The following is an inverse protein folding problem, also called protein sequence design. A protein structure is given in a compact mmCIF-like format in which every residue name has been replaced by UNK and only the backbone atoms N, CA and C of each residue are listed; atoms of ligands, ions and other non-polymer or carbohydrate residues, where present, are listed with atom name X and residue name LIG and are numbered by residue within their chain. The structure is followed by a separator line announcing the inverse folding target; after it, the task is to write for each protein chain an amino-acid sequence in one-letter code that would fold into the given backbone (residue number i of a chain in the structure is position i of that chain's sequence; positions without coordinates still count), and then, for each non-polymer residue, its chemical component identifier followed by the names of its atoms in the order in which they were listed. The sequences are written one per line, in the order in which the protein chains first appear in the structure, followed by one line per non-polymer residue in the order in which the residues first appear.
data_IF_818234413592
#
_entry.id   IF_818234413592
#
_cell.length_a   1.000
_cell.length_b   1.000
_cell.length_c   1.000
_cell.angle_alpha   90.00
_cell.angle_beta   90.00
_cell.angle_gamma   90.00
#
_symmetry.space_group_name_H-M   'P 1'
#
loop_
_entity.id
_entity.type
_entity.pdbx_description
1 polymer ?
#
# COMPACT_ATOMS: atom_id res chain seq x y z
N UNK A 1 -10.55 16.78 2.23
CA UNK A 1 -9.54 17.75 2.96
C UNK A 1 -8.46 16.95 3.20
N UNK A 2 -7.15 17.26 3.02
CA UNK A 2 -6.22 16.58 3.18
C UNK A 2 -5.15 17.34 4.30
N UNK A 3 -4.86 16.94 5.35
CA UNK A 3 -4.38 17.35 6.45
C UNK A 3 -2.99 16.91 6.78
N UNK A 4 -2.08 18.18 6.90
CA UNK A 4 -0.85 17.95 6.54
C UNK A 4 -0.08 18.51 7.88
N UNK A 5 0.72 17.73 8.72
CA UNK A 5 1.81 18.18 9.70
C UNK A 5 3.02 18.54 9.19
N UNK A 6 3.36 19.83 9.39
CA UNK A 6 4.74 20.58 9.67
C UNK A 6 5.33 20.83 10.66
N UNK A 7 6.49 20.53 10.75
CA UNK A 7 7.90 20.48 11.38
C UNK A 7 8.39 21.54 10.85
N UNK A 8 8.54 22.70 11.98
CA UNK A 8 9.95 23.66 12.01
C UNK A 8 10.87 23.73 12.98
N UNK A 9 11.63 24.08 12.53
CA UNK A 9 12.91 24.19 13.43
C UNK A 9 12.78 25.89 14.45
N UNK A 10 13.53 26.20 15.10
CA UNK A 10 13.39 27.53 15.68
C UNK A 10 13.56 28.56 15.02
N UNK A 11 14.52 28.27 13.51
CA UNK A 11 14.39 29.50 12.49
C UNK A 11 13.62 29.47 11.93
N UNK A 12 12.47 28.81 11.83
CA UNK A 12 11.64 28.83 10.92
C UNK A 12 11.83 28.01 9.25
N UNK A 13 12.54 26.99 9.51
CA UNK A 13 12.87 25.99 8.16
C UNK A 13 11.75 24.67 8.61
N UNK A 14 11.70 24.62 7.49
CA UNK A 14 10.55 23.23 7.52
C UNK A 14 11.83 21.99 7.92
N UNK A 15 11.46 21.50 8.79
CA UNK A 15 12.47 20.35 8.94
C UNK A 15 12.18 18.72 8.77
N UNK A 16 10.41 19.04 9.11
CA UNK A 16 9.82 17.52 8.75
C UNK A 16 8.20 17.81 8.23
N UNK A 17 7.87 17.32 7.06
CA UNK A 17 6.62 17.19 6.10
C UNK A 17 5.73 15.66 6.35
N UNK A 18 5.04 15.78 6.65
CA UNK A 18 3.85 14.50 6.31
C UNK A 18 2.72 14.72 6.15
N UNK A 19 1.40 13.90 5.85
CA UNK A 19 0.25 14.42 5.25
C UNK A 19 -0.26 12.87 6.69
N UNK A 20 -0.83 14.08 7.19
CA UNK A 20 -2.32 13.46 8.50
C UNK A 20 -2.93 12.45 7.87
N UNK A 21 -2.49 11.47 8.34
CA UNK A 21 -4.08 10.26 8.76
C UNK A 21 -5.32 10.84 9.20
N UNK A 22 -5.96 10.75 8.55
CA UNK A 22 -7.46 11.00 9.04
C UNK A 22 -7.38 10.68 11.03
N UNK A 23 -8.49 11.44 11.81
CA UNK A 23 -8.95 11.52 12.78
C UNK A 23 -8.73 10.08 13.25
N UNK A 24 -9.64 9.57 12.07
CA UNK A 24 -10.47 7.72 12.87
C UNK A 24 -9.43 7.12 12.50
N UNK A 25 -8.56 7.23 11.70
CA UNK A 25 -7.48 6.00 10.93
C UNK A 25 -6.51 5.91 12.00
N UNK A 26 -5.87 7.16 12.77
CA UNK A 26 -5.26 7.26 13.75
C UNK A 26 -5.92 6.82 15.20
N UNK A 27 -6.93 7.36 15.83
CA UNK A 27 -7.84 6.88 16.76
C UNK A 27 -8.04 5.11 16.93
N UNK A 28 -8.45 5.13 15.53
CA UNK A 28 -9.00 3.09 15.37
C UNK A 28 -7.25 2.02 15.97
N UNK A 29 -6.30 2.78 15.28
CA UNK A 29 -4.74 2.23 15.52
C UNK A 29 -4.38 2.21 17.15
N UNK A 30 -5.20 3.12 17.67
CA UNK A 30 -4.85 2.95 18.93
C UNK A 30 -5.43 2.53 19.79
N UNK A 31 -6.40 1.55 20.04
CA UNK A 31 -7.60 0.39 20.11
C UNK A 31 -6.67 -0.99 19.96
N UNK A 32 -5.50 -1.20 19.25
CA UNK A 32 -5.05 -2.32 18.55
C UNK A 32 -3.65 -3.01 19.44
N UNK A 33 -4.13 -2.88 20.60
CA UNK A 33 -2.89 -3.28 21.90
C UNK A 33 -1.87 -4.06 22.26
N UNK A 34 -2.28 -5.36 20.87
CA UNK A 34 -1.03 -6.06 21.28
C UNK A 34 -0.12 -6.63 20.43
N UNK A 35 -0.50 -6.14 19.19
CA UNK A 35 0.79 -6.29 17.72
C UNK A 35 1.83 -5.50 17.24
N UNK A 36 2.02 -4.32 17.87
CA UNK A 36 2.82 -3.22 17.86
C UNK A 36 2.22 -2.32 18.64
N UNK A 37 3.89 -1.46 19.28
CA UNK A 37 4.09 -0.67 20.22
C UNK A 37 3.50 0.47 19.64
N UNK A 38 2.87 1.61 20.25
CA UNK A 38 2.46 2.62 19.62
C UNK A 38 3.29 3.52 18.91
N UNK A 39 4.37 3.32 18.59
CA UNK A 39 5.73 3.80 18.09
C UNK A 39 6.04 3.32 16.77
N UNK A 40 5.70 2.03 16.83
CA UNK A 40 5.94 1.13 15.99
C UNK A 40 4.73 1.66 15.16
N UNK A 41 3.56 1.48 15.54
CA UNK A 41 2.34 2.02 14.52
C UNK A 41 2.59 3.25 13.98
N UNK A 42 2.50 4.13 14.06
CA UNK A 42 3.29 5.05 13.97
C UNK A 42 4.22 5.31 12.67
N UNK A 43 5.31 4.54 12.68
CA UNK A 43 6.40 4.77 11.92
C UNK A 43 5.93 3.25 10.62
N UNK A 44 5.27 2.21 10.77
CA UNK A 44 4.64 2.06 9.97
C UNK A 44 3.28 2.83 8.98
N UNK A 45 2.63 3.82 10.12
CA UNK A 45 1.78 4.75 8.61
C UNK A 45 2.46 5.62 8.28
N UNK A 46 3.85 6.10 9.05
CA UNK A 46 4.50 7.33 7.83
C UNK A 46 5.05 6.49 6.93
N UNK A 47 5.29 5.29 6.54
CA UNK A 47 6.02 4.34 5.74
C UNK A 47 4.81 4.53 4.44
N UNK A 48 3.88 3.82 4.87
CA UNK A 48 2.21 3.80 4.44
C UNK A 48 2.08 4.65 3.72
N UNK A 49 1.89 5.57 4.53
CA UNK A 49 1.43 7.35 3.38
C UNK A 49 2.95 7.75 2.56
N UNK A 50 4.24 7.36 2.66
CA UNK A 50 5.36 8.00 1.91
C UNK A 50 5.07 7.05 1.08
N UNK A 51 4.73 5.72 0.87
CA UNK A 51 4.21 4.77 -0.31
C UNK A 51 2.98 5.11 -0.93
N UNK A 52 2.45 5.70 -0.38
CA UNK A 52 0.92 6.33 -1.24
C UNK A 52 1.83 7.75 -2.44
N UNK A 53 1.91 8.12 -1.39
CA UNK A 53 2.85 9.98 -2.13
C UNK A 53 3.32 9.50 -3.05
N UNK A 54 4.54 8.65 -2.96
CA UNK A 54 5.44 7.90 -3.69
C UNK A 54 4.60 8.00 -5.22
N UNK A 55 3.91 6.45 -4.76
CA UNK A 55 3.34 6.77 -6.42
C UNK A 55 2.29 7.60 -6.80
N UNK A 56 1.33 8.41 -6.04
CA UNK A 56 0.34 9.35 -6.49
C UNK A 56 1.66 10.94 -7.22
N UNK A 57 3.00 11.23 -6.77
CA UNK A 57 3.60 11.66 -7.45
C UNK A 57 4.46 11.14 -8.42
N UNK A 58 4.30 9.47 -9.03
CA UNK A 58 5.04 9.41 -9.66
C UNK A 58 6.74 8.95 -9.41
N UNK A 59 6.62 9.08 -8.38
CA UNK A 59 8.74 9.38 -7.56
C UNK A 59 8.91 7.70 -7.74
N UNK A 60 9.47 7.25 -9.04
CA UNK A 60 10.17 6.09 -8.78
C UNK A 60 11.26 5.49 -7.73
N UNK A 61 12.08 6.67 -8.14
CA UNK A 61 13.13 6.17 -6.94
C UNK A 61 12.88 5.90 -5.56
N UNK A 62 11.97 6.94 -4.94
CA UNK A 62 11.76 6.45 -3.86
C UNK A 62 11.04 5.04 -4.06
N UNK A 63 10.09 5.04 -4.74
CA UNK A 63 9.43 3.22 -4.31
C UNK A 63 10.56 2.23 -4.39
N UNK A 64 11.12 2.81 -5.20
CA UNK A 64 12.64 1.20 -5.96
C UNK A 64 13.47 1.43 -4.39
N UNK A 65 13.84 2.29 -3.32
CA UNK A 65 14.60 2.33 -2.45
C UNK A 65 13.55 1.59 -1.11
N UNK A 66 12.28 1.72 -1.42
CA UNK A 66 11.57 1.06 -0.25
C UNK A 66 11.31 -0.35 -0.58
N UNK A 67 11.34 -1.04 -1.36
CA UNK A 67 12.08 -2.61 -1.62
C UNK A 67 13.17 -3.26 -1.51
N UNK A 68 12.98 -4.26 -0.95
CA UNK A 68 13.89 -5.17 -0.67
C UNK A 68 14.81 -5.66 -2.21
N UNK A 69 15.82 -5.83 -2.42
CA UNK A 69 16.48 -6.56 -3.76
C UNK A 69 15.89 -7.89 -3.73
N UNK A 70 15.55 -8.31 -3.18
CA UNK A 70 14.74 -9.98 -3.24
C UNK A 70 13.43 -9.99 -2.97
N UNK A 71 12.95 -8.49 -3.05
CA UNK A 71 11.31 -8.87 -2.66
C UNK A 71 10.65 -9.43 -3.98
N UNK A 72 9.60 -10.18 -3.03
CA UNK A 72 8.64 -10.65 -3.69
C UNK A 72 7.60 -9.80 -4.20
N UNK A 73 6.83 -9.70 -5.83
CA UNK A 73 5.87 -8.47 -5.28
C UNK A 73 4.70 -9.32 -6.34
N UNK A 74 3.59 -9.40 -5.88
CA UNK A 74 2.80 -10.29 -7.08
C UNK A 74 1.71 -8.98 -7.45
N UNK A 75 1.29 -9.04 -8.13
CA UNK A 75 0.44 -7.55 -8.98
C UNK A 75 -0.62 -8.24 -9.70
N UNK A 76 -1.82 -8.07 -9.58
CA UNK A 76 -3.37 -9.02 -10.20
C UNK A 76 -3.41 -7.35 -11.11
N UNK A 77 -4.54 -8.23 -12.41
CA UNK A 77 -5.12 -7.16 -13.13
C UNK A 77 -6.76 -8.00 -13.55
N UNK A 78 -7.81 -7.17 -13.03
CA UNK A 78 -8.57 -8.22 -13.25
C UNK A 78 -9.26 -8.06 -15.21
N UNK A 79 -9.45 -9.00 -15.85
CA UNK A 79 -9.46 -9.06 -16.59
C UNK A 79 -11.05 -9.49 -17.26
N UNK A 80 -11.82 -8.55 -17.75
CA UNK A 80 -13.16 -8.94 -17.81
C UNK A 80 -12.77 -9.83 -19.58
N UNK A 81 -13.26 -10.63 -19.52
CA UNK A 81 -13.11 -11.48 -21.06
C UNK A 81 -14.74 -11.85 -21.40
N UNK A 82 -14.68 -11.07 -22.44
CA UNK A 82 -16.10 -11.69 -23.42
C UNK A 82 -15.52 -13.16 -23.78
N UNK A 83 -16.55 -14.16 -23.72
CA UNK A 83 -16.96 -15.10 -23.54
C UNK A 83 -17.94 -15.41 -24.51
N UNK A 84 -17.82 -15.67 -25.98
CA UNK A 84 -18.67 -16.36 -27.67
C UNK A 84 -19.73 -16.36 -26.83
N UNK A 85 -20.53 -15.97 -28.13
CA UNK A 85 -21.83 -16.34 -28.73
C UNK A 85 -23.06 -16.31 -27.36
N UNK A 86 -22.85 -16.53 -25.97
CA UNK A 86 -24.15 -15.94 -25.12
C UNK A 86 -23.61 -15.01 -24.58
N UNK A 87 -24.71 -13.84 -24.53
CA UNK A 87 -24.59 -13.11 -24.40
C UNK A 87 -24.90 -11.74 -22.92
N UNK A 88 -24.25 -12.98 -22.20
CA UNK A 88 -25.34 -12.75 -20.62
C UNK A 88 -24.17 -13.08 -19.54
N UNK A 89 -22.99 -13.58 -19.88
CA UNK A 89 -21.88 -14.57 -18.75
C UNK A 89 -20.28 -13.76 -19.10
N UNK A 90 -20.17 -12.32 -18.43
CA UNK A 90 -18.98 -11.89 -17.71
C UNK A 90 -18.36 -12.76 -16.76
N UNK A 91 -18.23 -13.43 -16.64
CA UNK A 91 -16.82 -13.88 -15.63
C UNK A 91 -15.80 -13.20 -15.65
N UNK A 92 -15.77 -11.70 -14.65
CA UNK A 92 -13.80 -11.37 -14.56
C UNK A 92 -12.63 -12.41 -14.40
N UNK A 93 -12.23 -12.33 -14.82
CA UNK A 93 -10.89 -13.16 -14.49
C UNK A 93 -9.70 -12.43 -13.77
N UNK A 94 -9.22 -12.62 -12.77
CA UNK A 94 -7.46 -12.36 -12.29
C UNK A 94 -6.29 -12.94 -13.02
N UNK A 95 -5.32 -12.51 -13.62
CA UNK A 95 -4.23 -12.41 -13.99
C UNK A 95 -2.80 -11.99 -13.05
N UNK A 96 -1.91 -13.13 -12.17
CA UNK A 96 -1.62 -12.58 -11.77
C UNK A 96 -0.08 -12.67 -11.96
N UNK A 97 0.68 -11.40 -12.01
CA UNK A 97 2.15 -11.79 -12.34
C UNK A 97 3.05 -11.72 -10.88
N UNK A 98 3.68 -12.48 -11.01
CA UNK A 98 4.63 -12.69 -10.27
C UNK A 98 6.16 -11.93 -10.50
N UNK A 99 6.68 -10.52 -10.13
CA UNK A 99 7.90 -10.23 -10.32
C UNK A 99 9.29 -10.24 -9.50
N UNK A 100 10.10 -9.88 -10.11
CA UNK A 100 10.92 -9.21 -8.95
C UNK A 100 10.78 -7.85 -8.67
N UNK A 101 11.38 -7.15 -7.80
CA UNK A 101 12.21 -5.61 -7.79
C UNK A 101 12.30 -4.83 -8.93
N UNK A 102 13.39 -5.48 -10.22
CA UNK A 102 13.68 -4.86 -11.09
C UNK A 102 12.86 -4.58 -12.32
N UNK A 103 11.98 -6.11 -12.69
CA UNK A 103 11.20 -6.25 -13.71
C UNK A 103 9.64 -5.45 -13.01
N UNK A 104 9.45 -5.09 -11.36
CA UNK A 104 8.15 -4.43 -11.14
C UNK A 104 8.80 -2.91 -11.16
N UNK A 105 9.84 -2.39 -10.84
CA UNK A 105 10.01 -0.93 -10.92
C UNK A 105 9.96 -0.63 -12.81
N UNK A 106 10.44 -1.23 -13.58
CA UNK A 106 10.38 -1.10 -15.05
C UNK A 106 8.84 -1.01 -15.72
N UNK A 107 8.10 -1.96 -14.78
CA UNK A 107 6.76 -1.62 -15.25
C UNK A 107 6.10 -0.85 -14.45
N UNK A 108 6.15 -0.17 -13.37
CA UNK A 108 6.18 0.35 -12.81
C UNK A 108 6.22 2.06 -13.67
N UNK A 109 7.56 2.01 -14.13
CA UNK A 109 8.06 3.70 -14.81
C UNK A 109 7.62 3.47 -16.02
N UNK A 110 7.10 1.99 -16.87
CA UNK A 110 6.25 2.70 -17.66
C UNK A 110 5.11 2.68 -17.57
N UNK A 111 4.52 2.66 -16.51
CA UNK A 111 2.47 2.64 -15.89
C UNK A 111 2.80 4.42 -15.93
N UNK A 112 3.93 5.00 -15.07
CA UNK A 112 4.04 6.12 -15.11
C UNK A 112 4.13 7.16 -16.26
N UNK A 113 4.79 6.91 -17.18
CA UNK A 113 4.55 7.40 -18.49
C UNK A 113 3.75 7.45 -18.90
N UNK A 114 2.92 6.07 -18.82
CA UNK A 114 1.07 6.31 -19.94
C UNK A 114 0.19 6.77 -19.07
N UNK A 115 0.20 7.21 -18.07
CA UNK A 115 -0.96 8.14 -17.24
C UNK A 115 -0.26 9.04 -17.19
N UNK A 116 -1.38 9.87 -17.38
CA UNK A 116 -1.49 11.51 -16.96
C UNK A 116 -1.15 11.81 -15.69
N UNK A 117 -1.94 11.58 -14.88
CA UNK A 117 -2.10 11.40 -13.43
C UNK A 117 -2.71 9.64 -12.59
N UNK A 118 -1.95 9.82 -11.55
CA UNK A 118 -2.54 8.38 -10.58
C UNK A 118 -3.20 8.91 -9.17
N UNK A 119 -4.24 8.66 -8.87
CA UNK A 119 -4.69 8.65 -7.81
C UNK A 119 -4.66 7.21 -6.60
N UNK A 120 -3.74 6.69 -6.09
CA UNK A 120 -4.14 5.87 -4.93
C UNK A 120 -4.61 6.43 -3.77
N UNK A 121 -5.15 5.36 -3.09
CA UNK A 121 -6.04 5.69 -1.90
C UNK A 121 -5.79 4.06 -1.04
N UNK A 122 -5.28 4.07 -0.13
CA UNK A 122 -5.19 3.11 1.27
C UNK A 122 -6.63 3.55 1.97
N UNK A 123 -7.31 2.66 2.73
CA UNK A 123 -7.89 2.73 4.03
C UNK A 123 -7.84 1.25 4.14
N UNK A 124 -8.19 1.11 5.70
CA UNK A 124 -8.06 -0.08 6.76
C UNK A 124 -9.06 -0.95 6.51
N UNK A 125 -8.91 -2.05 6.79
CA UNK A 125 -10.00 -2.87 6.49
C UNK A 125 -10.50 -3.70 7.83
N UNK A 126 -11.77 -3.11 8.35
CA UNK A 126 -12.67 -3.89 9.09
C UNK A 126 -12.29 -5.32 9.37
N UNK A 127 -13.09 -6.35 10.29
CA UNK A 127 -13.41 -7.60 10.61
C UNK A 127 -14.23 -7.70 9.79
N UNK A 128 -15.54 -6.84 9.50
CA UNK A 128 -16.32 -7.53 8.47
C UNK A 128 -16.39 -6.89 7.18
N UNK A 129 -15.27 -6.47 7.01
CA UNK A 129 -15.19 -5.71 5.42
C UNK A 129 -15.33 -3.92 5.46
N UNK A 130 -15.86 -3.76 6.80
CA UNK A 130 -15.77 -2.24 7.21
C UNK A 130 -14.99 -1.48 7.23
N UNK A 131 -14.49 -0.10 7.39
CA UNK A 131 -13.41 0.66 7.36
C UNK A 131 -12.83 0.61 7.98
N UNK A 132 -13.48 0.09 9.85
CA UNK A 132 -12.73 0.41 10.91
C UNK A 132 -12.12 -0.77 11.79
N UNK A 133 -11.26 -0.85 12.41
CA UNK A 133 -10.39 -1.66 13.10
C UNK A 133 -9.09 -1.86 13.00
N UNK A 134 -8.64 -2.56 13.98
CA UNK A 134 -6.90 -3.26 14.17
C UNK A 134 -6.25 -4.23 13.03
N UNK A 135 -7.11 -4.59 12.16
CA UNK A 135 -7.35 -6.00 11.66
C UNK A 135 -6.06 -5.77 10.50
N UNK A 136 -5.38 -5.09 10.30
CA UNK A 136 -4.67 -4.57 8.88
C UNK A 136 -3.17 -4.88 9.52
N UNK A 137 -2.99 -4.63 11.08
CA UNK A 137 -1.40 -5.26 10.97
C UNK A 137 -1.02 -6.55 11.76
N UNK A 138 0.06 -7.12 11.21
CA UNK A 138 0.17 -8.32 12.21
C UNK A 138 1.79 -8.86 12.11
N UNK A 139 2.44 -9.25 13.28
CA UNK A 139 3.58 -9.27 13.42
C UNK A 139 3.92 -10.80 13.17
N UNK A 140 4.86 -10.92 12.26
CA UNK A 140 5.24 -12.31 12.33
C UNK A 140 5.96 -13.24 13.54
N UNK A 141 5.95 -14.38 13.71
CA UNK A 141 5.95 -14.93 14.48
C UNK A 141 7.72 -15.46 14.17
N UNK A 142 8.22 -15.86 13.18
CA UNK A 142 9.55 -16.26 12.77
C UNK A 142 10.46 -14.91 13.06
N UNK A 143 10.34 -13.54 12.86
CA UNK A 143 11.06 -12.28 13.15
C UNK A 143 10.60 -11.39 13.28
N UNK A 144 10.83 -10.59 14.35
CA UNK A 144 10.19 -10.18 15.57
C UNK A 144 9.82 -8.44 14.94
N UNK A 145 10.74 -8.11 14.14
CA UNK A 145 11.09 -6.83 13.38
C UNK A 145 10.22 -7.03 11.41
N UNK A 146 9.31 -7.90 11.49
CA UNK A 146 8.92 -8.11 10.39
C UNK A 146 6.93 -7.95 10.80
N UNK A 147 6.56 -6.56 10.27
CA UNK A 147 5.00 -6.48 10.12
C UNK A 147 4.11 -6.51 9.03
N UNK A 148 3.42 -7.50 8.92
CA UNK A 148 2.49 -7.26 7.84
C UNK A 148 1.47 -6.55 8.11
N UNK A 149 0.83 -5.74 6.90
CA UNK A 149 0.14 -5.10 6.79
C UNK A 149 -0.77 -4.76 5.38
N UNK A 150 -1.91 -5.23 5.42
CA UNK A 150 -2.99 -5.69 4.76
C UNK A 150 -3.72 -4.22 4.79
N UNK A 151 -4.33 -3.67 3.44
CA UNK A 151 -4.88 -3.02 3.38
C UNK A 151 -5.91 -2.84 1.90
N UNK A 152 -6.98 -1.64 1.59
CA UNK A 152 -8.05 -1.94 0.60
C UNK A 152 -7.25 -0.46 0.50
N UNK A 153 -6.98 -1.20 -1.49
CA UNK A 153 -6.04 0.03 -1.93
C UNK A 153 -7.28 0.54 -3.33
N UNK A 154 -7.67 1.59 -3.66
CA UNK A 154 -8.17 2.52 -4.57
C UNK A 154 -7.08 2.66 -5.50
N UNK A 155 -7.11 2.03 -6.76
CA UNK A 155 -6.13 3.20 -7.66
C UNK A 155 -7.21 3.04 -8.70
N UNK A 156 -6.68 5.06 -9.24
CA UNK A 156 -7.29 5.70 -10.19
C UNK A 156 -6.29 6.63 -10.81
N UNK A 157 -6.15 5.69 -12.22
CA UNK A 157 -5.52 7.00 -13.38
C UNK A 157 -6.01 6.86 -14.80
N UNK A 158 -5.79 7.90 -15.78
CA UNK A 158 -6.12 8.50 -16.80
C UNK A 158 -6.40 7.32 -17.25
N UNK A 159 -6.00 5.83 -17.78
CA UNK A 159 -6.35 4.58 -18.24
C UNK A 159 -6.89 3.64 -17.59
N UNK A 160 -7.10 3.52 -16.37
CA UNK A 160 -7.35 2.38 -15.66
C UNK A 160 -7.59 2.86 -14.08
N UNK A 161 -8.25 1.82 -13.83
CA UNK A 161 -8.95 2.26 -12.57
C UNK A 161 -8.79 0.30 -11.63
N UNK A 162 -8.83 0.31 -10.39
CA UNK A 162 -9.59 -0.86 -9.90
C UNK A 162 -9.37 -0.96 -8.13
N UNK A 163 -9.93 -1.88 -7.62
CA UNK A 163 -9.98 -1.97 -6.11
C UNK A 163 -9.72 -3.08 -5.79
N UNK A 164 -9.18 -3.68 -4.45
CA UNK A 164 -8.65 -4.18 -4.20
C UNK A 164 -7.66 -4.26 -3.10
N UNK A 165 -7.53 -5.64 -2.62
CA UNK A 165 -6.72 -5.84 -1.46
C UNK A 165 -5.23 -5.67 -1.20
N UNK A 166 -4.06 -4.94 -0.57
CA UNK A 166 -3.32 -4.66 -0.60
C UNK A 166 -2.45 -5.34 0.57
N UNK A 167 -1.45 -6.09 0.35
CA UNK A 167 -0.62 -6.70 1.55
C UNK A 167 0.85 -6.31 1.36
N UNK A 168 1.71 -5.58 2.36
CA UNK A 168 3.21 -5.48 2.98
C UNK A 168 3.41 -5.88 3.97
N UNK A 169 4.58 -6.93 3.52
CA UNK A 169 5.42 -7.62 4.37
C UNK A 169 6.84 -6.15 4.87
N UNK A 170 6.53 -5.04 6.04
CA UNK A 170 7.91 -4.79 6.13
C UNK A 170 8.82 -5.19 6.85
N UNK A 171 9.90 -5.21 6.85
CA UNK A 171 10.63 -5.04 7.99
C UNK A 171 11.21 -4.09 8.35
N UNK A 172 11.53 -3.97 9.92
CA UNK A 172 11.70 -2.51 10.69
C UNK A 172 13.26 -3.24 10.88
N UNK A 173 14.52 -2.33 10.31
CA UNK A 173 16.09 -3.02 11.02
C UNK A 173 15.99 -2.37 12.59
N UNK A 174 16.65 -3.01 13.22
CA UNK A 174 16.85 -2.59 14.90
C UNK A 174 18.33 -1.78 15.05
N UNK A 175 19.01 -1.27 13.74
CA UNK A 175 20.10 0.05 13.79
C UNK A 175 19.14 1.05 13.81
N UNK A 176 17.66 1.30 13.27
CA UNK A 176 17.15 2.55 12.77
C UNK A 176 17.40 2.83 11.53
N UNK A 177 17.34 2.16 10.84
CA UNK A 177 17.10 2.28 9.01
C UNK A 177 15.94 2.44 8.70
N UNK A 178 15.74 3.12 7.40
CA UNK A 178 14.69 2.54 6.74
C UNK A 178 13.91 1.49 6.52
N UNK A 179 12.62 1.27 6.92
CA UNK A 179 11.71 0.51 6.96
C UNK A 179 11.79 -0.32 5.38
N UNK A 180 11.72 -1.59 5.02
CA UNK A 180 12.33 -2.19 3.90
C UNK A 180 10.92 -3.26 3.18
N UNK A 181 10.58 -3.34 2.15
CA UNK A 181 9.18 -3.66 1.75
C UNK A 181 9.82 -5.38 1.20
N UNK A 182 9.84 -6.39 1.95
CA UNK A 182 10.26 -7.78 1.44
C UNK A 182 8.89 -8.79 0.61
N UNK A 183 8.01 -8.39 0.85
CA UNK A 183 6.75 -8.95 0.09
C UNK A 183 5.61 -8.00 0.05
N UNK A 184 4.92 -7.68 -1.68
CA UNK A 184 3.85 -7.07 -1.80
C UNK A 184 2.68 -7.85 -2.72
N UNK A 185 1.84 -8.51 -2.10
CA UNK A 185 0.51 -8.61 -2.97
C UNK A 185 -0.06 -7.88 -3.11
N UNK A 186 -1.06 -8.16 -4.14
CA UNK A 186 -2.65 -7.70 -4.31
C UNK A 186 -3.20 -8.35 -4.67
N UNK A 187 -3.85 -8.43 -4.50
CA UNK A 187 -5.94 -9.27 -4.88
C UNK A 187 -7.28 -8.69 -4.92
N UNK A 188 -7.83 -8.78 -5.72
CA UNK A 188 -8.81 -7.76 -6.03
C UNK A 188 -10.19 -7.89 -4.95
N UNK A 189 -11.04 -7.04 -4.61
CA UNK A 189 -11.84 -7.07 -3.86
C UNK A 189 -13.08 -8.16 -3.56
N UNK A 190 -12.89 -8.59 -5.07
CA UNK A 190 -14.43 -9.55 -5.06
C UNK A 190 -13.91 -10.31 -6.19
N UNK A 191 -13.40 -11.84 -6.33
CA UNK A 191 -13.77 -12.70 -7.23
C UNK A 191 -14.52 -13.71 -6.21
N UNK A 192 -15.91 -13.39 -6.32
CA UNK A 192 -16.84 -13.88 -6.43
C UNK A 192 -17.14 -15.52 -7.11
N UNK A 193 -16.80 -16.92 -5.73
CA UNK A 193 -16.98 -17.95 -5.69
C UNK A 193 -18.45 -18.31 -7.07
#
# INVERSE_FOLDING_TARGET
YQEAVVEFDRSGNITDFRFALDAQTAESMERCGDVASKEQRMIILQYVERFRTAYNQKDINTIEKMFSDDALIITGKVIIARQGTDQFSFKPKVQYTKQNKAQYISNLRRAFLRNKWIDIKFSQIGENGETSGCSGITRSRKNKNMFGVRMRQSWKSSNYSDEGYLFLLWEFPENGGDPIIHVRTWQPEYVGG
#
